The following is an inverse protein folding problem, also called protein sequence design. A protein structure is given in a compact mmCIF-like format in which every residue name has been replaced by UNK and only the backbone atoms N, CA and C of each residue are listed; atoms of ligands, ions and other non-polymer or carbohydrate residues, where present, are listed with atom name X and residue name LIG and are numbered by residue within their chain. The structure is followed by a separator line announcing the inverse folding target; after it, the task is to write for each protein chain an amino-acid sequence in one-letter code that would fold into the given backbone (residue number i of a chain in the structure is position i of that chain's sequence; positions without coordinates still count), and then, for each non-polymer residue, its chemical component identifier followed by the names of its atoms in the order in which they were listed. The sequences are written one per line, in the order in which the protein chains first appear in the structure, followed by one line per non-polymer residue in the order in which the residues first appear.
data_IF_705605740436
#
_entry.id   IF_705605740436
#
_cell.length_a   1.000
_cell.length_b   1.000
_cell.length_c   1.000
_cell.angle_alpha   90.00
_cell.angle_beta   90.00
_cell.angle_gamma   90.00
#
_symmetry.space_group_name_H-M   'P 1'
#
loop_
_entity.id
_entity.type
_entity.pdbx_description
1 polymer ?
#
# COMPACT_ATOMS: atom_id res chain seq x y z
N UNK A 1 -9.09 -12.07 40.75
CA UNK A 1 -10.02 -11.01 41.72
C UNK A 1 -10.03 -9.77 40.28
N UNK A 2 -9.25 -9.87 39.58
CA UNK A 2 -8.88 -9.30 38.31
C UNK A 2 -10.27 -9.81 37.08
N UNK A 3 -10.69 -11.04 37.22
CA UNK A 3 -11.36 -11.43 36.12
C UNK A 3 -13.16 -11.06 35.90
N UNK A 4 -13.09 -10.77 37.50
CA UNK A 4 -14.64 -10.63 38.18
C UNK A 4 -14.66 -9.11 37.71
N UNK A 5 -13.63 -8.02 37.73
CA UNK A 5 -13.61 -6.84 37.57
C UNK A 5 -13.72 -6.83 36.05
N UNK A 6 -13.52 -7.35 35.38
CA UNK A 6 -13.31 -7.24 33.60
C UNK A 6 -14.91 -7.88 33.24
N UNK A 7 -15.76 -9.05 33.80
CA UNK A 7 -16.80 -9.16 33.49
C UNK A 7 -17.78 -7.90 34.42
N UNK A 8 -17.45 -7.15 35.06
CA UNK A 8 -18.35 -6.59 35.70
C UNK A 8 -18.07 -5.36 34.74
N UNK A 9 -17.27 -5.22 34.26
CA UNK A 9 -16.56 -3.54 33.11
C UNK A 9 -17.36 -3.90 31.82
N UNK A 10 -17.32 -5.09 31.36
CA UNK A 10 -18.05 -5.66 29.90
C UNK A 10 -19.51 -4.82 30.43
N UNK A 11 -20.02 -5.77 31.03
CA UNK A 11 -21.80 -5.60 31.42
C UNK A 11 -21.81 -4.49 31.99
N UNK A 12 -21.52 -3.04 32.33
CA UNK A 12 -21.69 -2.14 32.73
C UNK A 12 -21.25 -1.22 31.13
N UNK A 13 -20.26 -1.44 30.13
CA UNK A 13 -20.05 -0.79 28.72
C UNK A 13 -21.68 -1.79 27.85
N UNK A 14 -22.31 -2.78 27.94
CA UNK A 14 -22.82 -3.27 27.16
C UNK A 14 -24.53 -2.92 27.28
N UNK A 15 -24.50 -1.90 28.98
CA UNK A 15 -26.01 -1.90 29.22
C UNK A 15 -26.03 -0.25 29.20
N UNK A 16 -24.73 0.56 29.26
CA UNK A 16 -24.09 1.61 28.32
C UNK A 16 -25.06 1.63 26.88
N UNK A 17 -24.77 0.88 25.71
CA UNK A 17 -25.10 0.83 24.93
C UNK A 17 -26.24 0.68 24.30
N UNK A 18 -26.88 -0.28 25.18
CA UNK A 18 -28.27 -0.70 24.71
C UNK A 18 -29.40 0.37 25.14
N UNK A 19 -28.71 1.57 26.31
CA UNK A 19 -30.32 2.72 26.51
C UNK A 19 -30.09 3.81 25.46
N UNK A 20 -29.39 4.19 24.37
CA UNK A 20 -28.81 4.61 23.35
C UNK A 20 -29.99 4.77 22.20
N UNK A 21 -31.65 3.77 22.34
CA UNK A 21 -32.01 3.49 20.90
C UNK A 21 -33.10 4.89 21.32
N UNK A 22 -33.08 5.87 21.24
CA UNK A 22 -34.75 6.14 20.80
C UNK A 22 -35.03 6.64 19.40
N UNK A 23 -36.26 5.85 18.91
CA UNK A 23 -36.93 6.02 17.91
C UNK A 23 -36.93 7.93 17.51
N UNK A 24 -36.54 7.34 15.70
CA UNK A 24 -36.88 8.25 14.76
C UNK A 24 -37.73 7.65 13.61
N UNK A 25 -38.87 8.63 13.40
CA UNK A 25 -40.39 7.85 12.34
C UNK A 25 -39.98 7.62 11.33
N UNK A 26 -40.62 6.81 10.20
CA UNK A 26 -41.10 6.65 8.85
C UNK A 26 -41.87 7.83 8.58
N UNK A 27 -40.82 8.51 7.70
CA UNK A 27 -41.18 9.62 6.38
C UNK A 27 -41.19 9.20 4.98
N UNK A 28 -42.36 8.81 4.49
CA UNK A 28 -42.77 9.56 3.31
C UNK A 28 -41.86 9.49 1.87
N UNK A 29 -42.19 9.01 1.22
CA UNK A 29 -41.39 9.09 -0.46
C UNK A 29 -42.13 10.06 -0.91
N UNK A 30 -41.29 10.93 -1.70
CA UNK A 30 -41.36 12.10 -2.37
C UNK A 30 -40.66 12.06 -3.58
N UNK A 31 -40.78 11.96 -4.69
CA UNK A 31 -40.79 11.56 -6.09
C UNK A 31 -39.45 12.33 -6.43
N UNK A 32 -38.32 11.54 -7.51
CA UNK A 32 -37.06 12.34 -7.84
C UNK A 32 -37.28 13.49 -9.01
N UNK A 33 -36.70 14.53 -8.55
CA UNK A 33 -36.71 15.54 -9.61
C UNK A 33 -36.07 14.79 -11.08
N UNK A 34 -36.42 14.90 -12.10
CA UNK A 34 -35.91 14.08 -13.50
C UNK A 34 -34.53 15.06 -13.83
N UNK A 35 -33.23 14.40 -13.45
CA UNK A 35 -32.05 14.77 -13.78
C UNK A 35 -32.20 15.23 -15.38
N UNK A 36 -31.79 16.82 -15.22
CA UNK A 36 -32.10 16.98 -17.00
C UNK A 36 -30.33 16.09 -17.60
N UNK A 37 -29.99 15.44 -18.18
CA UNK A 37 -28.94 14.79 -19.08
C UNK A 37 -28.08 16.44 -19.67
N UNK A 38 -27.17 16.62 -18.89
CA UNK A 38 -25.83 17.25 -19.15
C UNK A 38 -24.73 16.46 -20.18
N UNK A 39 -24.22 16.62 -20.48
CA UNK A 39 -23.30 16.04 -21.79
C UNK A 39 -22.07 15.80 -20.54
N UNK A 40 -21.83 15.25 -19.79
CA UNK A 40 -20.17 14.89 -19.16
C UNK A 40 -19.04 14.77 -20.43
N UNK A 41 -18.44 16.02 -20.38
CA UNK A 41 -17.17 16.29 -21.08
C UNK A 41 -16.14 15.47 -19.87
N UNK A 42 -15.69 14.46 -20.61
CA UNK A 42 -14.64 13.71 -19.82
C UNK A 42 -13.71 14.95 -19.14
N UNK A 43 -13.04 14.35 -17.70
CA UNK A 43 -12.09 15.15 -17.39
C UNK A 43 -10.98 15.25 -17.81
N UNK A 44 -10.40 16.64 -18.11
CA UNK A 44 -8.77 16.48 -18.39
C UNK A 44 -7.98 15.98 -17.81
N UNK A 45 -7.24 15.45 -18.35
CA UNK A 45 -6.26 14.79 -17.46
C UNK A 45 -5.33 15.80 -16.81
N UNK A 46 -4.95 15.58 -15.45
CA UNK A 46 -3.90 16.37 -14.80
C UNK A 46 -2.47 16.39 -15.44
N UNK A 47 -2.02 17.83 -15.59
CA UNK A 47 -0.75 17.78 -16.15
C UNK A 47 0.39 17.64 -14.95
N UNK A 48 0.10 17.26 -13.66
CA UNK A 48 0.71 17.31 -12.45
C UNK A 48 1.30 16.27 -12.37
N UNK A 49 2.60 16.31 -11.65
CA UNK A 49 3.27 14.57 -11.85
C UNK A 49 4.32 15.08 -10.60
N UNK A 50 4.02 13.60 -9.80
CA UNK A 50 5.05 13.76 -8.50
C UNK A 50 5.72 12.65 -8.39
N UNK A 51 7.33 13.15 -8.10
CA UNK A 51 8.54 12.68 -7.92
C UNK A 51 8.48 11.70 -6.71
N UNK A 52 8.01 10.58 -6.18
CA UNK A 52 7.69 9.55 -5.58
C UNK A 52 9.27 8.77 -5.13
N UNK A 53 9.51 8.88 -3.77
CA UNK A 53 10.90 8.20 -3.02
C UNK A 53 9.39 6.87 -2.53
N UNK A 54 9.89 6.03 -3.06
CA UNK A 54 9.33 4.48 -2.11
C UNK A 54 10.59 3.98 -1.64
N UNK A 55 10.19 4.31 0.49
CA UNK A 55 11.32 3.16 0.90
C UNK A 55 10.95 2.20 1.74
N UNK A 56 11.22 0.78 1.68
CA UNK A 56 10.96 -0.15 2.51
C UNK A 56 11.57 -0.32 3.68
N UNK A 57 10.72 -0.12 4.46
CA UNK A 57 10.98 0.21 6.20
C UNK A 57 11.36 -1.32 6.50
N UNK A 58 12.59 -1.33 8.23
CA UNK A 58 12.85 -2.03 8.36
C UNK A 58 14.38 -3.11 7.93
N UNK A 59 14.47 -2.36 6.98
CA UNK A 59 15.81 -3.36 6.04
C UNK A 59 17.08 -2.34 5.68
N UNK A 60 18.13 -2.46 6.28
CA UNK A 60 19.50 -2.62 5.85
C UNK A 60 20.67 -3.16 5.21
N UNK A 61 21.16 -3.02 3.93
CA UNK A 61 21.23 -1.45 3.57
C UNK A 61 19.93 -0.66 2.68
N UNK A 62 19.35 0.01 2.64
CA UNK A 62 17.86 0.39 2.40
C UNK A 62 17.61 -0.20 0.95
N UNK A 63 15.99 -0.69 0.76
CA UNK A 63 15.91 -1.30 -0.37
C UNK A 63 14.78 0.23 -0.87
N UNK A 64 14.74 0.76 -1.85
CA UNK A 64 14.08 2.08 -2.40
C UNK A 64 13.86 2.18 -3.53
N UNK A 65 12.90 2.66 -4.44
CA UNK A 65 12.46 2.86 -5.65
C UNK A 65 11.90 4.35 -5.38
N UNK A 66 12.39 5.19 -6.96
CA UNK A 66 12.08 6.82 -7.15
C UNK A 66 11.43 6.64 -8.57
N UNK A 67 10.31 6.97 -8.37
CA UNK A 67 9.16 6.85 -9.01
C UNK A 67 8.40 8.09 -9.87
N UNK A 68 8.21 8.52 -11.07
CA UNK A 68 7.27 9.45 -11.76
C UNK A 68 5.96 8.96 -11.72
N UNK A 69 5.18 9.39 -11.24
CA UNK A 69 3.48 9.33 -11.18
C UNK A 69 2.57 10.48 -11.80
N UNK A 70 1.47 9.98 -12.45
CA UNK A 70 0.76 11.18 -12.56
C UNK A 70 0.18 11.37 -11.53
N UNK A 71 -0.36 12.71 -11.53
CA UNK A 71 -1.28 13.03 -10.24
C UNK A 71 -2.98 13.30 -10.38
N UNK A 72 -3.46 12.45 -11.42
CA UNK A 72 -4.41 11.98 -11.60
C UNK A 72 -4.73 10.57 -11.47
N UNK A 73 -3.77 9.92 -11.19
CA UNK A 73 -3.65 8.50 -10.63
C UNK A 73 -4.13 8.35 -9.20
N UNK A 74 -4.70 7.40 -9.14
CA UNK A 74 -5.58 6.72 -7.76
C UNK A 74 -5.07 6.44 -7.40
N UNK A 75 -4.89 6.20 -5.72
CA UNK A 75 -4.10 5.44 -5.04
C UNK A 75 -4.11 3.87 -5.15
N UNK A 76 -5.01 3.52 -5.77
CA UNK A 76 -4.94 2.41 -6.47
C UNK A 76 -3.99 2.12 -7.24
N UNK A 77 -4.44 3.35 -8.47
CA UNK A 77 -3.11 3.03 -9.47
C UNK A 77 -1.84 3.04 -8.69
N UNK A 78 -1.35 3.86 -7.48
CA UNK A 78 -0.25 3.88 -6.80
C UNK A 78 0.52 2.66 -6.27
N UNK A 79 -0.93 1.58 -5.74
CA UNK A 79 -0.79 0.62 -5.42
C UNK A 79 0.18 -0.42 -6.60
N UNK A 80 -0.33 -0.48 -7.62
CA UNK A 80 -0.05 -1.19 -8.85
C UNK A 80 1.42 -0.72 -9.07
N UNK A 81 1.88 0.14 -9.42
CA UNK A 81 2.79 1.23 -9.33
C UNK A 81 3.79 0.58 -8.63
N UNK A 82 3.75 0.54 -6.94
CA UNK A 82 4.44 -0.21 -6.14
C UNK A 82 4.38 -1.36 -6.42
N UNK A 83 3.68 -1.90 -6.68
CA UNK A 83 4.17 -3.87 -6.61
C UNK A 83 4.99 -3.80 -7.92
N UNK A 84 4.68 -3.12 -9.33
CA UNK A 84 5.82 -3.19 -10.16
C UNK A 84 7.15 -2.96 -10.10
N UNK A 85 6.83 -1.90 -9.41
CA UNK A 85 8.25 -1.22 -8.99
C UNK A 85 9.70 -2.20 -7.83
N UNK A 86 8.51 -2.71 -7.11
CA UNK A 86 9.32 -3.67 -6.01
C UNK A 86 9.34 -5.14 -6.98
N UNK A 87 8.56 -6.10 -7.96
CA UNK A 87 8.71 -6.70 -8.30
C UNK A 87 7.82 -7.67 -7.29
N UNK A 88 7.05 -7.41 -7.02
CA UNK A 88 5.74 -8.17 -6.43
C UNK A 88 4.53 -8.25 -7.28
N UNK A 89 3.37 -9.28 -6.84
CA UNK A 89 2.77 -10.20 -7.42
C UNK A 89 1.04 -9.70 -7.17
N UNK A 90 0.71 -8.63 -5.99
CA UNK A 90 -0.25 -8.09 -5.78
C UNK A 90 -1.28 -9.10 -4.96
N UNK A 91 -0.79 -9.99 -4.46
CA UNK A 91 -1.35 -10.99 -3.84
C UNK A 91 -2.27 -11.33 -2.73
N UNK A 92 -1.91 -9.83 -1.93
CA UNK A 92 -2.28 -9.70 -0.69
C UNK A 92 -3.23 -7.94 -0.33
N UNK A 93 -3.78 -7.90 0.60
CA UNK A 93 -4.23 -6.83 1.46
C UNK A 93 -3.53 -5.59 1.29
N UNK A 94 -3.73 -4.39 1.01
CA UNK A 94 -2.68 -3.29 1.10
C UNK A 94 -3.80 -1.95 1.99
N UNK A 95 -3.28 -0.91 2.13
CA UNK A 95 -3.98 0.52 2.50
C UNK A 95 -2.69 1.08 2.90
N UNK A 96 -2.82 2.43 2.51
CA UNK A 96 -2.20 3.87 2.59
C UNK A 96 -2.68 4.21 3.82
N UNK A 97 -1.75 5.16 4.74
CA UNK A 97 -1.90 5.69 6.14
C UNK A 97 -1.79 6.83 5.76
N UNK A 98 -2.69 7.97 5.96
CA UNK A 98 -2.02 9.42 5.98
C UNK A 98 -2.28 10.01 7.10
N UNK A 99 -2.39 9.47 8.19
CA UNK A 99 -2.70 9.59 9.56
C UNK A 99 -4.17 9.60 10.28
N UNK A 100 -5.12 10.82 9.53
CA UNK A 100 -6.42 10.46 9.90
C UNK A 100 -7.21 9.37 8.87
N UNK A 101 -6.69 9.59 8.28
CA UNK A 101 -7.04 8.91 6.76
C UNK A 101 -6.57 7.72 6.36
N UNK A 102 -7.41 6.35 6.44
CA UNK A 102 -6.34 5.30 5.60
C UNK A 102 -7.48 5.32 4.30
N UNK A 103 -6.97 4.52 3.35
CA UNK A 103 -6.70 4.61 1.59
C UNK A 103 -6.64 3.06 1.25
N UNK A 104 -7.56 2.69 0.91
CA UNK A 104 -7.57 1.05 0.75
C UNK A 104 -8.48 0.43 -0.38
N UNK A 105 -8.75 -0.35 -0.50
CA UNK A 105 -10.19 -1.15 -1.18
C UNK A 105 -11.21 -1.59 -0.14
N UNK A 106 -12.19 -1.24 -0.32
CA UNK A 106 -13.23 -1.86 1.19
C UNK A 106 -13.86 -2.29 0.84
N UNK A 107 -13.79 -3.09 2.06
CA UNK A 107 -14.48 -4.51 2.50
C UNK A 107 -15.40 -4.49 3.51
N UNK A 108 -16.00 -6.04 3.62
CA UNK A 108 -17.39 -5.71 4.73
C UNK A 108 -16.97 -5.84 5.99
N UNK A 109 -15.12 -5.78 6.32
CA UNK A 109 -14.55 -5.78 7.64
C UNK A 109 -14.73 -4.64 8.34
N UNK A 110 -14.94 -3.31 7.28
CA UNK A 110 -14.66 -2.00 7.43
C UNK A 110 -14.81 -1.10 9.11
N UNK A 111 -15.85 -2.04 10.02
CA UNK A 111 -16.62 -1.74 10.69
C UNK A 111 -15.45 -1.80 11.96
N UNK A 112 -14.68 -2.17 11.89
CA UNK A 112 -13.62 -2.25 13.33
C UNK A 112 -12.40 -1.16 13.14
N UNK A 113 -12.35 -0.13 12.27
CA UNK A 113 -11.43 0.42 12.49
C UNK A 113 -11.51 1.82 13.63
N UNK A 114 -11.28 1.50 14.92
CA UNK A 114 -11.32 2.62 15.71
C UNK A 114 -11.07 4.05 15.35
N UNK A 115 -11.58 4.83 14.91
CA UNK A 115 -11.46 6.76 15.10
C UNK A 115 -10.67 7.33 13.25
N UNK A 116 -10.18 6.59 12.45
CA UNK A 116 -9.89 6.92 11.07
C UNK A 116 -10.80 6.84 10.14
N UNK A 117 -11.43 8.12 9.35
CA UNK A 117 -12.14 7.81 8.11
C UNK A 117 -11.48 6.88 7.00
N UNK A 118 -12.41 6.01 6.06
CA UNK A 118 -11.79 5.42 5.48
C UNK A 118 -12.07 5.71 3.99
N UNK A 119 -11.73 5.61 3.07
CA UNK A 119 -11.57 6.28 1.41
C UNK A 119 -11.07 4.98 0.28
N UNK A 120 -12.00 4.66 -0.41
CA UNK A 120 -11.92 3.87 -1.65
C UNK A 120 -10.73 4.90 -2.57
N UNK A 121 -9.49 3.76 -2.24
CA UNK A 121 -8.46 3.58 -3.36
C UNK A 121 -8.99 4.17 -4.66
N UNK A 122 -9.59 3.26 -5.33
CA UNK A 122 -9.48 3.23 -6.31
C UNK A 122 -10.58 4.27 -7.23
N UNK A 123 -11.25 5.34 -6.02
CA UNK A 123 -11.80 6.94 -6.52
C UNK A 123 -10.64 8.06 -6.01
N UNK A 124 -10.12 7.88 -5.25
CA UNK A 124 -8.92 9.16 -4.85
C UNK A 124 -7.82 9.37 -5.60
N UNK A 125 -7.59 10.53 -6.07
CA UNK A 125 -6.71 10.88 -6.82
C UNK A 125 -5.32 11.13 -6.02
N UNK A 126 -3.91 10.96 -6.29
CA UNK A 126 -3.27 11.60 -6.08
C UNK A 126 -3.17 12.96 -5.88
N UNK A 127 -3.78 13.66 -6.73
CA UNK A 127 -3.26 15.54 -6.38
C UNK A 127 -4.64 15.66 -5.41
N UNK A 128 -4.84 15.30 -5.17
CA UNK A 128 -6.67 15.93 -3.97
C UNK A 128 -5.45 15.55 -2.89
N UNK A 129 -4.60 14.57 -2.53
CA UNK A 129 -4.02 14.63 -1.18
C UNK A 129 -2.78 14.72 -1.36
N UNK A 130 -2.02 14.52 -2.14
CA UNK A 130 -0.54 15.36 -2.24
C UNK A 130 -0.30 16.64 -2.71
N UNK A 131 -0.08 17.11 -1.24
CA UNK A 131 -0.34 18.87 -2.29
C UNK A 131 0.78 19.10 -1.49
N UNK A 132 1.91 18.92 -0.76
CA UNK A 132 3.53 19.71 -0.04
C UNK A 132 4.31 18.92 -1.07
N UNK A 133 5.49 19.08 -1.22
CA UNK A 133 6.77 18.24 -1.19
C UNK A 133 7.32 18.03 0.29
N UNK A 134 8.30 17.26 0.25
CA UNK A 134 8.64 16.52 1.70
C UNK A 134 7.19 15.94 2.64
N UNK A 135 5.94 15.85 1.98
CA UNK A 135 4.52 14.94 2.59
C UNK A 135 5.37 13.49 2.96
N UNK A 136 4.86 13.22 4.00
CA UNK A 136 5.13 11.52 4.25
C UNK A 136 4.04 10.83 4.09
N UNK A 137 3.72 9.67 4.01
CA UNK A 137 2.52 8.69 4.50
C UNK A 137 3.34 7.06 4.32
N UNK A 138 1.94 6.14 4.99
CA UNK A 138 2.77 4.87 5.10
C UNK A 138 1.77 3.90 4.07
N UNK A 139 2.59 3.14 3.16
CA UNK A 139 2.16 1.97 2.45
C UNK A 139 2.25 0.95 3.22
N UNK A 140 1.28 0.17 3.80
CA UNK A 140 1.36 -1.04 4.36
C UNK A 140 0.71 -2.41 3.49
N UNK A 141 1.52 -3.11 3.07
CA UNK A 141 0.73 -4.17 2.13
C UNK A 141 1.19 -5.68 2.85
N UNK A 142 0.38 -6.85 2.51
CA UNK A 142 0.31 -8.02 3.29
C UNK A 142 0.12 -7.95 5.05
N UNK A 143 -1.37 -8.21 5.10
CA UNK A 143 -1.19 -7.83 7.05
C UNK A 143 -0.63 -8.82 7.59
N UNK A 144 -0.32 -9.95 7.26
CA UNK A 144 0.17 -11.15 7.36
C UNK A 144 2.19 -10.55 7.85
N UNK A 145 2.59 -10.14 6.58
CA UNK A 145 4.18 -10.03 6.68
C UNK A 145 4.20 -8.78 7.14
N UNK A 146 3.35 -7.85 7.02
CA UNK A 146 3.44 -6.59 7.35
C UNK A 146 4.81 -5.68 6.67
N UNK A 147 4.64 -6.04 5.70
CA UNK A 147 5.20 -4.86 4.89
C UNK A 147 5.14 -3.52 4.66
N UNK A 148 5.54 -2.30 5.14
CA UNK A 148 5.71 -1.07 5.63
C UNK A 148 6.43 -0.49 4.56
N UNK A 149 6.22 0.74 3.75
CA UNK A 149 7.13 1.09 3.11
C UNK A 149 6.43 2.99 3.07
N UNK A 150 7.71 3.80 3.57
CA UNK A 150 7.55 4.96 3.56
C UNK A 150 7.67 5.81 2.11
N UNK A 151 6.42 6.40 2.03
CA UNK A 151 6.24 7.16 0.60
C UNK A 151 6.87 8.44 0.92
N UNK A 152 7.55 9.24 0.12
CA UNK A 152 7.82 10.68 0.24
C UNK A 152 7.76 11.60 -1.05
N UNK A 153 6.78 12.54 -0.64
CA UNK A 153 6.57 13.25 -1.82
C UNK A 153 8.08 14.43 -1.88
N UNK A 154 9.10 13.72 -3.28
CA UNK A 154 9.99 14.45 -3.55
C UNK A 154 10.23 16.17 -4.09
N UNK A 155 9.04 15.84 -5.18
CA UNK A 155 8.78 16.92 -6.20
C UNK A 155 7.26 16.97 -6.47
N UNK A 156 6.98 18.16 -6.76
CA UNK A 156 5.55 18.29 -7.26
C UNK A 156 5.62 18.70 -8.87
N UNK A 157 5.56 18.68 -9.93
CA UNK A 157 5.84 19.47 -11.47
C UNK A 157 4.75 19.74 -12.15
N UNK A 158 4.44 20.70 -12.65
CA UNK A 158 3.60 20.58 -13.66
C UNK A 158 4.46 20.58 -15.04
N UNK A 159 4.09 19.38 -16.05
CA UNK A 159 4.56 18.86 -17.16
C UNK A 159 3.51 19.83 -18.46
N UNK A 160 4.18 19.69 -19.77
CA UNK A 160 3.81 20.19 -20.32
C UNK A 160 2.38 19.48 -21.28
N UNK A 161 2.27 18.59 -21.06
CA UNK A 161 1.18 17.57 -21.63
C UNK A 161 1.24 16.44 -20.02
N UNK A 162 0.04 16.29 -19.69
CA UNK A 162 0.02 14.84 -19.10
C UNK A 162 0.63 13.73 -18.66
N UNK A 163 0.92 13.14 -17.98
CA UNK A 163 2.01 11.77 -18.17
C UNK A 163 1.54 11.02 -18.10
N UNK A 164 1.37 9.79 -19.51
CA UNK A 164 0.66 8.86 -19.67
C UNK A 164 0.64 7.78 -18.70
N UNK A 165 2.37 7.10 -18.23
CA UNK A 165 2.39 6.42 -17.76
C UNK A 165 3.46 5.89 -16.28
N UNK A 166 3.27 5.98 -15.45
CA UNK A 166 4.54 5.62 -14.57
C UNK A 166 6.04 5.43 -14.78
N UNK A 167 7.24 5.86 -14.49
CA UNK A 167 8.53 5.65 -14.81
C UNK A 167 9.43 5.52 -13.60
N UNK A 168 10.22 4.51 -13.43
CA UNK A 168 11.11 4.18 -12.55
C UNK A 168 12.58 5.41 -12.82
N UNK A 169 12.82 6.22 -12.55
CA UNK A 169 13.79 7.33 -12.31
C UNK A 169 15.12 6.29 -12.12
N UNK A 170 14.89 5.97 -10.67
CA UNK A 170 16.39 5.54 -9.51
C UNK A 170 15.90 4.25 -9.00
N UNK A 171 16.79 3.39 -8.59
CA UNK A 171 16.53 2.63 -7.10
C UNK A 171 17.60 2.03 -6.82
N UNK A 172 17.68 1.08 -5.63
CA UNK A 172 18.84 0.36 -5.23
C UNK A 172 17.93 -1.38 -4.89
N UNK A 173 18.66 -2.18 -4.60
CA UNK A 173 18.88 -3.53 -4.21
C UNK A 173 17.32 -4.49 -4.51
N UNK A 174 17.53 -5.44 -4.24
CA UNK A 174 16.31 -6.58 -4.63
C UNK A 174 15.15 -6.34 -4.01
N UNK A 175 13.98 -6.14 -3.65
CA UNK A 175 13.06 -6.52 -2.92
C UNK A 175 12.83 -8.02 -2.29
N UNK A 176 12.37 -7.73 -1.27
CA UNK A 176 12.41 -9.22 -0.67
C UNK A 176 11.03 -10.36 -1.41
N UNK A 177 11.41 -11.42 -1.76
CA UNK A 177 10.60 -12.28 -1.88
C UNK A 177 8.98 -11.90 -1.30
N UNK A 178 7.75 -12.50 -1.77
CA UNK A 178 6.13 -12.43 -0.92
C UNK A 178 6.53 -13.26 -0.36
N UNK A 179 5.33 -13.33 0.64
CA UNK A 179 5.73 -14.44 2.04
C UNK A 179 7.05 -14.77 2.09
N UNK A 180 8.06 -14.29 2.43
CA UNK A 180 8.96 -14.76 2.97
C UNK A 180 9.27 -14.46 4.88
N UNK A 181 8.21 -14.19 5.55
CA UNK A 181 7.92 -14.13 6.97
C UNK A 181 8.49 -12.47 6.90
N UNK A 182 7.96 -11.61 6.33
CA UNK A 182 8.29 -10.02 6.43
C UNK A 182 9.46 -9.55 6.53
N UNK A 183 9.86 -8.26 7.05
CA UNK A 183 11.59 -7.87 7.66
C UNK A 183 12.64 -9.15 8.08
N UNK A 184 11.70 -9.75 9.02
CA UNK A 184 12.65 -10.57 10.02
C UNK A 184 12.64 -11.58 9.41
N UNK A 185 12.00 -12.31 8.55
CA UNK A 185 12.20 -13.61 7.85
C UNK A 185 13.12 -13.70 6.54
N UNK A 186 12.74 -12.21 6.10
CA UNK A 186 13.75 -12.29 4.78
C UNK A 186 15.35 -11.81 5.33
N UNK A 187 15.44 -11.52 6.85
CA UNK A 187 16.75 -10.99 7.41
C UNK A 187 17.43 -12.42 7.31
N UNK A 188 16.36 -13.28 7.76
CA UNK A 188 17.15 -14.63 8.50
C UNK A 188 17.56 -15.17 7.21
N UNK A 189 17.10 -15.23 5.83
CA UNK A 189 17.24 -16.02 4.70
C UNK A 189 18.68 -14.60 3.84
N UNK A 190 18.82 -13.40 4.26
CA UNK A 190 19.70 -13.26 3.36
C UNK A 190 21.44 -13.57 4.44
N UNK A 191 20.91 -13.94 6.02
CA UNK A 191 22.06 -14.25 6.82
C UNK A 191 22.48 -16.05 6.54
N UNK A 192 21.14 -17.03 6.22
CA UNK A 192 21.23 -18.09 6.20
C UNK A 192 22.06 -18.11 4.68
N UNK A 193 21.82 -17.96 3.47
CA UNK A 193 22.49 -17.54 2.35
C UNK A 193 23.96 -17.23 2.47
N UNK A 194 23.76 -15.83 3.18
CA UNK A 194 25.88 -15.92 3.82
C UNK A 194 26.39 -17.24 3.95
N UNK A 195 25.82 -17.89 4.99
CA UNK A 195 26.44 -18.83 5.54
C UNK A 195 25.94 -19.90 4.85
N UNK A 196 25.97 -20.35 3.90
CA UNK A 196 25.49 -21.52 3.27
C UNK A 196 25.69 -22.63 3.37
N UNK A 197 27.58 -22.48 2.78
CA UNK A 197 28.44 -23.59 3.02
C UNK A 197 28.67 -24.12 4.74
N UNK A 198 28.21 -23.44 6.11
CA UNK A 198 27.88 -24.04 7.18
C UNK A 198 26.84 -24.22 7.73
N UNK A 199 25.62 -23.75 7.22
CA UNK A 199 23.88 -23.98 7.24
C UNK A 199 23.86 -25.68 7.24
N UNK A 200 23.23 -26.13 8.68
CA UNK A 200 23.41 -27.62 8.69
C UNK A 200 21.79 -27.69 9.09
N UNK A 201 20.97 -26.47 9.27
CA UNK A 201 19.26 -26.54 10.13
C UNK A 201 19.15 -26.96 8.88
N UNK A 202 17.91 -27.98 8.76
CA UNK A 202 17.25 -28.37 7.64
C UNK A 202 15.94 -27.38 7.18
N UNK A 203 15.42 -26.76 8.62
CA UNK A 203 14.30 -25.90 8.15
C UNK A 203 14.83 -24.70 7.70
N UNK A 204 16.36 -23.89 8.02
CA UNK A 204 16.41 -22.49 7.12
C UNK A 204 16.58 -23.71 5.71
N UNK A 205 17.55 -24.51 5.53
CA UNK A 205 18.07 -25.37 4.24
C UNK A 205 16.68 -25.36 2.69
N UNK A 206 15.44 -25.58 3.52
CA UNK A 206 14.35 -25.83 2.83
C UNK A 206 13.41 -24.36 2.32
N UNK A 207 13.98 -23.65 3.18
CA UNK A 207 13.56 -21.73 3.17
C UNK A 207 14.56 -21.35 2.07
N UNK A 208 15.70 -21.18 2.10
CA UNK A 208 16.55 -20.66 1.08
C UNK A 208 16.02 -21.37 -0.55
N UNK A 209 15.87 -22.71 -0.53
CA UNK A 209 15.65 -23.66 -1.45
C UNK A 209 14.34 -22.80 -2.32
N UNK A 210 13.58 -22.53 -1.08
CA UNK A 210 11.92 -21.89 -1.78
C UNK A 210 12.50 -20.42 -2.28
N UNK A 211 13.58 -19.81 -1.48
CA UNK A 211 14.39 -18.46 -2.33
C UNK A 211 14.77 -18.35 -3.47
N UNK A 212 15.60 -19.20 -3.37
CA UNK A 212 16.02 -19.62 -5.07
C UNK A 212 14.93 -19.69 -5.94
N UNK A 213 13.93 -20.80 -6.04
CA UNK A 213 12.87 -20.77 -6.62
C UNK A 213 12.30 -20.09 -6.79
N UNK A 214 11.82 -18.96 -6.32
CA UNK A 214 10.94 -17.66 -6.28
C UNK A 214 11.98 -16.62 -6.65
N UNK A 215 12.68 -16.73 -6.58
CA UNK A 215 13.51 -15.45 -7.42
C UNK A 215 15.13 -15.96 -8.28
N UNK A 216 15.23 -16.66 -8.28
CA UNK A 216 16.66 -17.48 -9.35
C UNK A 216 17.50 -17.76 -8.08
N UNK A 217 18.23 -18.90 -8.84
CA UNK A 217 19.80 -19.15 -7.95
C UNK A 217 20.85 -18.31 -8.21
N UNK A 218 20.68 -16.97 -9.10
CA UNK A 218 21.52 -16.15 -8.87
C UNK A 218 20.86 -14.65 -8.17
N UNK A 219 20.22 -14.89 -7.32
CA UNK A 219 19.34 -13.87 -6.23
C UNK A 219 20.35 -13.08 -5.67
N UNK A 220 20.49 -12.12 -6.69
CA UNK A 220 21.43 -10.84 -5.75
C UNK A 220 20.68 -9.81 -4.98
N UNK A 221 21.15 -9.99 -3.40
CA UNK A 221 20.22 -8.76 -2.59
C UNK A 221 20.38 -7.30 -3.15
N UNK A 222 21.67 -7.33 -3.58
CA UNK A 222 21.95 -5.59 -3.90
C UNK A 222 21.34 -5.80 -5.61
N UNK A 223 21.43 -6.32 -6.14
CA UNK A 223 20.95 -6.02 -7.35
C UNK A 223 19.70 -5.15 -8.10
N UNK A 224 19.83 -4.11 -8.73
CA UNK A 224 18.55 -3.62 -9.63
C UNK A 224 18.96 -2.99 -10.67
N UNK A 225 18.01 -3.49 -11.16
CA UNK A 225 17.48 -3.27 -12.66
C UNK A 225 16.25 -2.42 -13.02
N UNK A 226 17.05 -0.90 -13.47
CA UNK A 226 15.65 0.15 -14.03
C UNK A 226 14.96 -0.01 -15.22
N UNK A 227 15.79 -0.81 -16.63
CA UNK A 227 15.18 -1.04 -17.58
C UNK A 227 14.15 -2.20 -17.09
N UNK A 228 14.23 -3.36 -16.42
CA UNK A 228 12.93 -4.32 -16.03
C UNK A 228 11.87 -3.97 -15.30
N UNK A 229 12.83 -2.70 -14.45
CA UNK A 229 10.92 -2.08 -13.73
C UNK A 229 10.38 -1.01 -15.01
N UNK A 230 11.05 -0.40 -15.36
CA UNK A 230 9.92 0.42 -15.92
C UNK A 230 9.67 -0.51 -17.13
N UNK A 231 9.94 -1.61 -17.71
CA UNK A 231 9.18 -2.31 -18.42
C UNK A 231 8.15 -3.37 -17.95
N UNK A 232 8.07 -3.75 -16.52
CA UNK A 232 7.11 -4.18 -15.69
C UNK A 232 6.07 -2.46 -15.47
N UNK A 233 6.43 -1.68 -15.41
CA UNK A 233 5.51 -0.24 -15.02
C UNK A 233 4.72 0.44 -16.35
N UNK A 234 5.38 -0.42 -17.30
CA UNK A 234 4.76 -0.27 -19.08
C UNK A 234 3.61 -1.01 -18.99
N UNK A 235 3.44 -1.84 -18.54
CA UNK A 235 2.18 -2.47 -18.65
C UNK A 235 0.60 -1.93 -17.87
N UNK A 236 1.23 -0.66 -17.04
CA UNK A 236 -0.14 -0.39 -16.22
C UNK A 236 -0.48 0.53 -17.30
N UNK A 237 -1.74 0.55 -16.83
CA UNK A 237 -2.97 1.20 -18.23
C UNK A 237 -3.41 2.78 -17.00
N UNK A 238 -3.24 4.02 -16.88
CA UNK A 238 -3.45 5.19 -16.43
C UNK A 238 -4.79 6.22 -17.24
#
# INVERSE_FOLDING_TARGET
MEEKRLIDLIDELMTRLNSTKTSHPHGRWTETPKSKSTTSKKPRRSKTAYQLKISLNGIRPPIWRRVLVPGHATFHDLHLIIQEAMGWEQAHLYEFDLRNVLVSIPDDWDSFHFGKERLDARRIQLQQWLTEEKQKFLYIYDFGDYWRHTITVEKIETLPKPLERATCLKGKRACPPEDCGGVYGYLELLESAANQDSLTDPELLERLDWMYDMKGEDFDPDAFNIEEVNKRLSYIHL
#
